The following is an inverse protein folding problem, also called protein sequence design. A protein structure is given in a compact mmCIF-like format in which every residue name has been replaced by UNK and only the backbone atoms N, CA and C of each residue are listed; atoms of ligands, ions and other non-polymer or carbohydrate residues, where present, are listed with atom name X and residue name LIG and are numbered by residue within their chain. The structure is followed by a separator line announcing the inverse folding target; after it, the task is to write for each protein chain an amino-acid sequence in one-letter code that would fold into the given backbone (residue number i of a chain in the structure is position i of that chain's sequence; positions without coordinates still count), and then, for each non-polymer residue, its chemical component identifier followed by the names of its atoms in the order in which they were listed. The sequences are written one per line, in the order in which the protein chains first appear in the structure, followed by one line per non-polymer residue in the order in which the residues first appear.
data_IF_066594674732
#
_entry.id   IF_066594674732
#
_cell.length_a   1.000
_cell.length_b   1.000
_cell.length_c   1.000
_cell.angle_alpha   90.00
_cell.angle_beta   90.00
_cell.angle_gamma   90.00
#
_symmetry.space_group_name_H-M   'P 1'
#
loop_
_entity.id
_entity.type
_entity.pdbx_description
1 polymer ?
#
# COMPACT_ATOMS: atom_id res chain seq x y z
N UNK A 1 1.13 1.33 -14.66
CA UNK A 1 -0.53 1.09 -14.26
C UNK A 1 -1.55 1.58 -12.80
N UNK A 2 -2.94 1.22 -13.55
CA UNK A 2 -3.76 2.44 -12.99
C UNK A 2 -4.54 1.28 -12.16
N UNK A 3 -4.72 1.30 -10.93
CA UNK A 3 -5.64 0.57 -9.85
C UNK A 3 -7.15 1.19 -9.85
N UNK A 4 -7.99 0.52 -9.51
CA UNK A 4 -9.47 0.98 -9.57
C UNK A 4 -9.86 2.01 -8.47
N UNK A 5 -10.20 2.93 -8.90
CA UNK A 5 -10.27 4.21 -8.32
C UNK A 5 -11.14 4.10 -6.88
N UNK A 6 -12.05 3.45 -7.36
CA UNK A 6 -13.02 3.25 -6.33
C UNK A 6 -12.71 1.91 -4.82
N UNK A 7 -11.91 1.62 -5.04
CA UNK A 7 -10.59 0.86 -4.29
C UNK A 7 -9.57 1.53 -3.54
N UNK A 8 -8.97 2.60 -4.55
CA UNK A 8 -7.85 3.35 -3.49
C UNK A 8 -8.60 4.35 -3.02
N UNK A 9 -9.63 5.01 -3.26
CA UNK A 9 -10.62 6.03 -2.58
C UNK A 9 -10.95 5.53 -1.15
N UNK A 10 -11.70 3.93 -1.16
CA UNK A 10 -12.18 3.16 -0.41
C UNK A 10 -10.93 3.50 0.74
N UNK A 11 -10.26 2.53 0.39
CA UNK A 11 -8.43 2.71 1.33
C UNK A 11 -8.47 3.86 2.03
N UNK A 12 -8.25 5.21 0.84
CA UNK A 12 -7.53 6.57 1.53
C UNK A 12 -8.89 7.11 2.44
N UNK A 13 -10.06 6.78 2.25
CA UNK A 13 -11.13 7.41 2.97
C UNK A 13 -10.97 6.31 4.90
N UNK A 14 -11.16 5.23 4.56
CA UNK A 14 -10.70 4.41 5.97
C UNK A 14 -9.26 4.55 6.61
N UNK A 15 -8.31 4.85 6.13
CA UNK A 15 -7.19 5.01 6.57
C UNK A 15 -7.24 6.73 7.25
N UNK A 16 -7.69 7.78 6.49
CA UNK A 16 -8.32 8.42 7.18
C UNK A 16 -8.90 8.78 8.32
N UNK A 17 -10.19 7.91 8.31
CA UNK A 17 -11.31 7.87 9.43
C UNK A 17 -10.93 7.11 10.85
N UNK A 18 -9.73 6.37 10.33
CA UNK A 18 -8.67 5.63 11.68
C UNK A 18 -7.50 6.87 12.01
N UNK A 19 -7.45 8.09 11.31
CA UNK A 19 -6.33 8.93 11.90
C UNK A 19 -4.86 8.90 11.28
N UNK A 20 -4.54 7.68 10.31
CA UNK A 20 -3.78 7.57 9.65
C UNK A 20 -3.35 9.15 8.63
N UNK A 21 -1.74 9.44 8.65
CA UNK A 21 -1.93 9.92 7.20
C UNK A 21 -1.65 9.58 6.04
N UNK A 22 -2.35 10.06 4.70
CA UNK A 22 -2.66 9.16 3.87
C UNK A 22 -1.84 9.93 2.44
N UNK A 23 -1.40 9.25 2.13
CA UNK A 23 -0.49 9.75 0.54
C UNK A 23 -0.80 8.64 -0.83
N UNK A 24 -1.27 9.02 -1.88
CA UNK A 24 -1.51 8.38 -2.85
C UNK A 24 0.23 8.23 -3.69
N UNK A 25 0.40 7.01 -3.94
CA UNK A 25 1.72 6.86 -4.81
C UNK A 25 1.65 5.94 -5.76
N UNK A 26 2.16 5.77 -7.07
CA UNK A 26 2.45 4.48 -7.81
C UNK A 26 3.52 4.02 -6.94
N UNK A 27 3.14 2.38 -7.51
CA UNK A 27 4.21 1.06 -6.96
C UNK A 27 5.49 0.79 -7.96
N UNK A 28 6.54 1.31 -7.64
CA UNK A 28 8.15 1.32 -7.78
C UNK A 28 8.49 -0.44 -8.52
N UNK A 29 7.56 -1.53 -7.67
CA UNK A 29 8.20 -2.66 -7.83
C UNK A 29 6.79 -3.43 -8.70
N UNK A 30 7.22 -4.43 -8.86
CA UNK A 30 6.15 -5.44 -9.71
C UNK A 30 5.25 -6.19 -8.47
N UNK A 31 4.03 -6.02 -8.63
CA UNK A 31 3.27 -6.79 -7.53
C UNK A 31 2.43 -7.65 -8.35
N UNK A 32 1.69 -8.88 -7.64
CA UNK A 32 0.66 -9.84 -7.95
C UNK A 32 -0.72 -8.92 -8.47
N UNK A 33 -0.93 -7.68 -7.74
CA UNK A 33 -2.08 -7.23 -7.61
C UNK A 33 -1.89 -6.50 -9.07
N UNK A 34 -1.06 -6.28 -10.08
CA UNK A 34 -0.96 -5.58 -11.20
C UNK A 34 -1.64 -6.77 -12.26
N UNK A 35 -1.25 -8.06 -11.67
CA UNK A 35 -1.74 -9.38 -12.78
C UNK A 35 -4.03 -8.92 -12.19
N UNK A 36 -3.90 -9.10 -10.86
CA UNK A 36 -5.29 -9.06 -10.32
C UNK A 36 -6.37 -7.66 -11.19
N UNK A 37 -5.38 -6.38 -11.32
CA UNK A 37 -6.38 -5.52 -11.84
C UNK A 37 -6.86 -5.34 -13.12
N UNK A 38 -6.40 -6.66 -13.62
CA UNK A 38 -6.87 -7.05 -15.42
C UNK A 38 -7.92 -7.57 -15.07
N UNK A 39 -8.22 -8.16 -14.54
CA UNK A 39 -9.77 -8.74 -14.16
C UNK A 39 -11.08 -8.50 -12.96
N UNK A 40 -10.09 -7.61 -11.96
CA UNK A 40 -11.30 -7.24 -10.57
C UNK A 40 -10.43 -5.94 -10.45
N UNK A 41 -11.50 -5.24 -10.09
CA UNK A 41 -11.08 -3.99 -9.10
C UNK A 41 -10.47 -4.34 -8.21
N UNK A 42 -9.19 -3.70 -8.03
CA UNK A 42 -7.59 -3.88 -7.17
C UNK A 42 -7.35 -2.64 -6.47
N UNK A 43 -6.81 -2.83 -5.39
CA UNK A 43 -5.24 -1.61 -4.87
C UNK A 43 -4.88 -2.47 -4.20
N UNK A 44 -3.62 -1.37 -3.95
CA UNK A 44 -2.90 -2.01 -2.65
C UNK A 44 -2.72 -0.75 -1.55
N UNK A 45 -2.20 -1.44 -0.33
CA UNK A 45 -1.87 -0.73 0.88
C UNK A 45 -0.66 -0.51 1.14
N UNK A 46 0.32 0.49 1.34
CA UNK A 46 1.77 0.41 1.46
C UNK A 46 1.73 1.26 3.26
N UNK A 47 2.82 0.60 3.85
CA UNK A 47 3.36 0.97 4.94
C UNK A 47 4.73 1.42 4.72
N UNK A 48 5.12 2.09 5.48
CA UNK A 48 6.52 2.65 5.74
C UNK A 48 7.78 1.61 5.60
N UNK A 49 8.80 1.24 5.61
CA UNK A 49 9.90 0.65 5.55
C UNK A 49 11.41 1.29 5.89
N UNK A 50 12.07 0.74 6.77
CA UNK A 50 13.20 2.10 7.00
C UNK A 50 14.34 2.20 5.98
N UNK A 51 14.46 3.51 6.17
CA UNK A 51 14.97 4.30 4.90
C UNK A 51 14.96 3.29 3.54
N UNK A 52 13.45 2.84 3.41
CA UNK A 52 13.17 2.16 2.02
C UNK A 52 14.11 1.09 1.63
N UNK A 53 14.62 0.34 2.18
CA UNK A 53 15.28 -1.08 2.66
C UNK A 53 14.53 -1.99 2.03
N UNK A 54 14.32 -2.87 0.95
CA UNK A 54 14.20 -4.10 0.72
C UNK A 54 14.64 -5.07 0.10
N UNK A 55 14.43 -6.22 0.10
CA UNK A 55 15.11 -7.41 -0.37
C UNK A 55 16.37 -7.68 0.27
N UNK A 56 16.25 -7.32 1.59
CA UNK A 56 17.87 -6.93 2.13
C UNK A 56 17.57 -7.85 3.61
N UNK A 57 18.62 -8.21 4.40
CA UNK A 57 18.18 -8.72 5.67
C UNK A 57 18.24 -7.66 6.38
N UNK A 58 18.46 -6.52 6.26
CA UNK A 58 18.36 -5.10 6.86
C UNK A 58 16.84 -4.22 6.95
N UNK A 59 16.15 -5.38 5.75
CA UNK A 59 14.54 -4.54 5.54
C UNK A 59 13.61 -4.91 6.90
N UNK A 60 13.44 -3.81 7.36
CA UNK A 60 12.77 -3.42 8.58
C UNK A 60 11.09 -2.61 8.29
N UNK A 61 10.48 -2.41 9.10
CA UNK A 61 8.92 -2.35 9.32
C UNK A 61 8.50 -2.16 10.62
N UNK A 62 8.33 -0.66 11.60
CA UNK A 62 7.77 -0.70 12.47
C UNK A 62 7.00 -1.53 13.33
N UNK A 63 6.46 -2.24 14.36
CA UNK A 63 5.45 -3.04 14.84
C UNK A 63 3.95 -1.79 14.23
N UNK A 64 3.95 -0.52 14.96
CA UNK A 64 3.29 0.37 15.02
C UNK A 64 2.72 0.76 12.83
N UNK A 65 3.65 0.71 12.62
CA UNK A 65 3.32 0.60 11.11
C UNK A 65 2.60 -0.52 10.27
N UNK A 66 2.97 -2.08 10.86
CA UNK A 66 2.67 -3.18 10.46
C UNK A 66 1.03 -3.09 11.23
N UNK A 67 0.97 -2.81 12.24
CA UNK A 67 -0.98 -2.62 12.71
C UNK A 67 -1.64 -1.81 12.19
N UNK A 68 -0.97 -0.76 11.32
CA UNK A 68 -1.89 0.71 10.85
C UNK A 68 -2.17 0.03 9.17
N UNK A 69 -1.09 -1.50 8.46
CA UNK A 69 -1.56 -1.78 7.26
C UNK A 69 -2.88 -2.74 6.58
N UNK A 70 -3.00 -3.07 7.62
CA UNK A 70 -4.84 -4.48 7.46
C UNK A 70 -6.24 -3.38 8.24
#
# INVERSE_FOLDING_TARGET
MTFDDRVVDTVAAVASDLGHTVRRMPSGAGHDAQMLARVCPTGMVFVPSHDGISHNPAEHTEPDDLVAGP
#
